data_IF_584962984022
#
_entry.id   IF_584962984022
#
_cell.length_a   1.000
_cell.length_b   1.000
_cell.length_c   1.000
_cell.angle_alpha   90.00
_cell.angle_beta   90.00
_cell.angle_gamma   90.00
#
_symmetry.space_group_name_H-M   'P 1'
#
loop_
_entity.id
_entity.type
_entity.pdbx_description
1 polymer ?
#
# COMPACT_ATOMS: atom_id res chain seq x y z
N UNK A 1 5.52 17.64 38.68
CA UNK A 1 4.22 18.01 38.12
C UNK A 1 4.93 18.33 36.71
N UNK A 2 4.60 17.97 36.19
CA UNK A 2 5.12 18.38 34.74
C UNK A 2 4.22 19.59 33.66
N UNK A 3 4.73 20.68 32.82
CA UNK A 3 3.14 21.78 32.72
C UNK A 3 2.67 21.14 31.31
N UNK A 4 1.22 21.45 31.72
CA UNK A 4 -0.09 21.31 30.66
C UNK A 4 0.95 22.28 29.35
N UNK A 5 1.39 22.13 28.19
CA UNK A 5 1.51 22.64 27.49
C UNK A 5 0.72 22.60 26.27
N UNK A 6 -0.57 23.44 26.03
CA UNK A 6 -1.45 23.32 25.18
C UNK A 6 -0.14 23.94 23.64
N UNK A 7 -0.54 22.80 22.88
CA UNK A 7 0.80 22.76 21.52
C UNK A 7 -0.40 23.75 20.68
N UNK A 8 0.17 24.78 20.15
CA UNK A 8 -0.10 25.36 18.99
C UNK A 8 0.37 24.93 18.07
N UNK A 9 -0.86 25.01 17.01
CA UNK A 9 -1.08 24.35 15.41
C UNK A 9 0.41 24.84 15.22
N UNK A 10 1.23 23.69 14.79
CA UNK A 10 2.73 23.80 14.00
C UNK A 10 3.65 23.57 15.29
N UNK A 11 3.55 23.65 16.36
CA UNK A 11 4.51 22.80 17.02
C UNK A 11 5.08 21.20 17.03
N UNK A 12 6.20 20.61 16.47
CA UNK A 12 6.28 19.64 16.66
C UNK A 12 6.69 18.81 18.32
N UNK A 13 5.74 17.91 18.53
CA UNK A 13 6.13 17.55 20.19
C UNK A 13 6.92 16.25 19.71
N UNK A 14 8.45 16.81 20.04
CA UNK A 14 9.75 15.71 19.99
C UNK A 14 9.56 14.47 20.90
N UNK A 15 8.85 15.05 21.68
CA UNK A 15 8.80 13.59 22.86
C UNK A 15 7.42 12.88 23.08
N UNK A 16 6.72 13.24 21.63
CA UNK A 16 5.71 12.32 21.42
C UNK A 16 6.05 10.43 21.01
N UNK A 17 5.96 10.02 21.69
CA UNK A 17 5.13 8.14 21.26
C UNK A 17 3.50 7.87 21.17
N UNK A 18 4.17 6.78 19.61
CA UNK A 18 2.70 6.39 19.14
C UNK A 18 2.35 4.87 20.32
N UNK A 19 0.69 5.20 20.99
CA UNK A 19 0.11 4.04 21.62
C UNK A 19 0.84 2.89 21.08
N UNK A 20 1.22 1.53 21.89
CA UNK A 20 1.64 0.51 21.37
C UNK A 20 0.70 -0.24 20.83
N UNK A 21 -0.85 0.03 20.17
CA UNK A 21 -1.88 -0.75 19.56
C UNK A 21 -1.85 -0.06 18.45
N UNK A 22 -1.32 1.27 17.91
CA UNK A 22 -1.14 1.79 16.96
C UNK A 22 0.11 1.84 16.42
N UNK A 23 1.44 1.48 16.66
CA UNK A 23 2.28 0.87 16.43
C UNK A 23 2.59 -0.61 15.98
N UNK A 24 1.90 -1.32 16.67
CA UNK A 24 1.69 -2.74 16.39
C UNK A 24 0.82 -2.94 14.79
N UNK A 25 -0.35 -1.74 14.70
CA UNK A 25 -1.18 -2.09 13.84
C UNK A 25 -0.56 -1.57 12.47
N UNK A 26 0.39 -0.02 12.67
CA UNK A 26 1.46 0.02 11.90
C UNK A 26 2.16 -0.87 11.15
N UNK A 27 2.90 -1.58 12.05
CA UNK A 27 3.62 -2.49 11.55
C UNK A 27 3.03 -3.19 11.13
N UNK A 28 2.05 -3.83 11.37
CA UNK A 28 1.35 -5.28 10.47
C UNK A 28 1.14 -4.74 8.86
N UNK A 29 0.54 -3.55 8.91
CA UNK A 29 -0.07 -2.76 7.76
C UNK A 29 1.39 -2.94 6.70
N UNK A 30 2.53 -2.55 7.28
CA UNK A 30 3.87 -1.39 6.88
C UNK A 30 4.32 -3.25 6.19
N UNK A 31 4.07 -4.28 7.08
CA UNK A 31 4.89 -5.36 6.58
C UNK A 31 3.97 -6.29 5.74
N UNK A 32 2.69 -6.11 5.62
CA UNK A 32 1.67 -6.37 4.58
C UNK A 32 2.00 -5.79 3.19
N UNK A 33 1.91 -4.47 3.17
CA UNK A 33 2.62 -3.66 2.02
C UNK A 33 3.54 -4.23 1.54
N UNK A 34 4.97 -4.21 2.42
CA UNK A 34 5.96 -5.00 2.11
C UNK A 34 6.26 -6.03 1.32
N UNK A 35 5.66 -7.17 1.58
CA UNK A 35 5.48 -8.65 1.54
C UNK A 35 5.01 -8.14 0.06
N UNK A 36 3.43 -7.46 -0.22
CA UNK A 36 2.78 -7.75 -1.28
C UNK A 36 3.73 -7.06 -2.34
N UNK A 37 4.51 -5.86 -1.76
CA UNK A 37 5.27 -4.86 -2.94
C UNK A 37 5.92 -6.20 -3.47
N UNK A 38 6.60 -6.32 -2.82
CA UNK A 38 7.68 -7.52 -3.06
C UNK A 38 7.68 -8.91 -3.71
N UNK A 39 6.45 -9.45 -3.34
CA UNK A 39 6.03 -10.54 -4.45
C UNK A 39 5.51 -9.65 -5.78
N UNK A 40 5.05 -8.65 -5.89
CA UNK A 40 4.70 -7.67 -7.21
C UNK A 40 5.63 -7.64 -8.06
N UNK A 41 6.41 -7.37 -7.36
CA UNK A 41 7.69 -6.49 -8.15
C UNK A 41 8.43 -8.58 -8.77
N UNK A 42 8.13 -9.19 -8.24
CA UNK A 42 8.84 -10.51 -8.94
C UNK A 42 7.98 -11.19 -9.46
N UNK A 43 6.73 -11.10 -9.52
CA UNK A 43 5.67 -11.15 -10.19
C UNK A 43 5.86 -10.53 -12.11
N UNK A 44 6.43 -9.26 -11.61
CA UNK A 44 6.67 -8.21 -12.57
C UNK A 44 7.36 -9.01 -13.48
N UNK A 45 8.52 -8.95 -12.69
CA UNK A 45 10.05 -9.21 -13.40
C UNK A 45 9.46 -10.66 -14.37
N UNK A 46 8.53 -11.21 -13.60
CA UNK A 46 8.39 -13.15 -13.95
C UNK A 46 7.62 -12.50 -15.82
N UNK A 47 6.78 -11.69 -15.44
CA UNK A 47 5.87 -11.43 -16.45
C UNK A 47 7.18 -10.90 -17.83
N UNK A 48 8.30 -9.79 -17.48
CA UNK A 48 8.72 -9.36 -18.50
C UNK A 48 9.64 -10.59 -19.37
N UNK A 49 10.08 -11.20 -18.18
CA UNK A 49 11.27 -12.94 -18.99
C UNK A 49 10.05 -13.34 -19.52
N UNK A 50 9.04 -13.31 -19.59
CA UNK A 50 7.84 -14.19 -20.70
C UNK A 50 7.39 -13.67 -21.69
N UNK A 51 6.99 -12.54 -21.77
CA UNK A 51 7.09 -11.45 -22.91
C UNK A 51 8.74 -11.42 -24.05
N UNK A 52 10.02 -11.64 -23.19
CA UNK A 52 10.58 -11.67 -23.83
C UNK A 52 11.25 -12.63 -24.78
N UNK A 53 10.71 -13.98 -23.83
CA UNK A 53 10.40 -15.26 -24.38
C UNK A 53 10.17 -15.36 -25.64
N UNK A 54 8.80 -15.26 -25.50
CA UNK A 54 7.35 -14.78 -26.16
C UNK A 54 8.03 -14.12 -27.20
N UNK A 55 8.97 -12.87 -27.43
CA UNK A 55 9.79 -12.45 -28.84
C UNK A 55 10.20 -13.02 -29.34
N UNK A 56 11.33 -13.61 -28.23
CA UNK A 56 12.49 -13.91 -29.10
C UNK A 56 11.73 -15.34 -29.95
N UNK A 57 11.29 -16.16 -29.42
CA UNK A 57 9.97 -17.07 -30.21
C UNK A 57 9.61 -16.77 -31.03
N UNK A 58 9.74 -15.17 -31.90
CA UNK A 58 8.73 -14.71 -32.75
C UNK A 58 7.23 -14.72 -32.52
N UNK A 59 6.94 -15.40 -31.33
CA UNK A 59 5.26 -15.60 -31.01
C UNK A 59 4.74 -14.21 -31.12
N UNK A 60 5.28 -13.04 -31.09
CA UNK A 60 4.92 -11.79 -30.76
C UNK A 60 4.76 -10.95 -32.48
N UNK A 61 5.08 -11.50 -33.57
CA UNK A 61 5.53 -11.62 -35.03
C UNK A 61 3.98 -10.87 -35.59
N UNK A 62 3.33 -9.81 -36.13
CA UNK A 62 2.00 -9.35 -35.78
C UNK A 62 1.26 -10.00 -37.41
N UNK A 63 2.30 -10.77 -38.05
CA UNK A 63 1.62 -11.55 -39.55
C UNK A 63 0.96 -13.11 -38.87
N UNK A 64 1.19 -13.21 -37.70
CA UNK A 64 0.80 -14.50 -37.29
C UNK A 64 -0.82 -14.09 -36.70
N UNK A 65 -2.04 -14.15 -37.39
CA UNK A 65 -3.52 -14.08 -36.93
C UNK A 65 -3.99 -15.18 -35.97
N UNK A 66 -3.27 -15.13 -34.75
CA UNK A 66 -3.70 -16.37 -33.76
C UNK A 66 -4.06 -15.66 -32.74
N UNK A 67 -5.14 -16.08 -32.69
CA UNK A 67 -6.38 -15.36 -31.53
C UNK A 67 -5.46 -15.45 -29.93
N UNK A 68 -4.74 -16.82 -30.01
CA UNK A 68 -4.58 -17.41 -28.71
C UNK A 68 -2.87 -16.50 -28.42
N UNK A 69 -2.17 -16.08 -29.55
CA UNK A 69 -1.13 -15.26 -28.87
C UNK A 69 -1.37 -13.81 -29.07
N UNK A 70 -1.98 -13.37 -30.01
CA UNK A 70 -2.90 -11.84 -29.10
C UNK A 70 -3.10 -11.90 -27.48
N UNK A 71 -3.92 -12.75 -27.42
CA UNK A 71 -4.66 -12.88 -26.08
C UNK A 71 -3.56 -13.14 -24.96
N UNK A 72 -2.43 -13.96 -24.95
CA UNK A 72 -1.66 -14.38 -24.63
C UNK A 72 -0.95 -12.96 -24.11
N UNK A 73 -0.40 -12.39 -25.55
CA UNK A 73 0.76 -11.06 -25.26
C UNK A 73 -0.18 -10.07 -24.05
N UNK A 74 -1.50 -9.70 -24.41
CA UNK A 74 -2.23 -8.83 -23.85
C UNK A 74 -2.65 -9.11 -22.72
N UNK A 75 -2.18 -10.47 -21.78
CA UNK A 75 -2.66 -10.75 -20.67
C UNK A 75 -1.30 -10.79 -20.17
N UNK A 76 -0.46 -11.08 -20.77
CA UNK A 76 1.42 -10.46 -20.29
C UNK A 76 1.51 -8.98 -19.49
N UNK A 77 1.20 -8.45 -20.76
CA UNK A 77 1.26 -6.61 -20.80
C UNK A 77 0.28 -6.26 -19.66
N UNK A 78 -0.63 -6.87 -19.91
CA UNK A 78 -1.37 -6.33 -18.80
C UNK A 78 -1.37 -7.02 -17.24
N UNK A 79 -0.78 -8.03 -17.35
CA UNK A 79 -0.09 -8.72 -16.03
C UNK A 79 0.84 -7.99 -14.97
N UNK A 80 1.58 -7.64 -16.53
CA UNK A 80 3.01 -6.54 -15.90
C UNK A 80 2.69 -5.21 -15.16
N UNK A 81 1.77 -4.47 -15.81
CA UNK A 81 1.54 -3.41 -15.67
C UNK A 81 0.44 -3.49 -14.31
N UNK A 82 -0.11 -4.35 -14.09
CA UNK A 82 -1.07 -4.71 -13.03
C UNK A 82 -0.02 -4.74 -12.05
N UNK A 83 0.86 -5.70 -11.64
CA UNK A 83 2.02 -6.16 -10.91
C UNK A 83 3.06 -4.77 -10.16
N UNK A 84 3.23 -3.98 -11.63
CA UNK A 84 3.89 -2.80 -11.36
C UNK A 84 3.43 -1.80 -10.51
N UNK A 85 2.08 -1.75 -10.97
CA UNK A 85 1.53 -0.63 -10.59
C UNK A 85 0.90 -0.98 -8.87
N UNK A 86 0.07 -2.59 -8.56
CA UNK A 86 0.67 -3.14 -7.11
C UNK A 86 2.17 -2.86 -6.47
N UNK A 87 2.63 -2.80 -6.92
CA UNK A 87 4.31 -2.58 -5.96
C UNK A 87 4.52 -0.97 -5.78
N UNK A 88 4.42 -0.08 -6.76
CA UNK A 88 4.23 1.07 -6.66
C UNK A 88 3.08 1.84 -5.61
N UNK A 89 1.93 1.02 -5.36
CA UNK A 89 0.77 1.23 -4.29
C UNK A 89 1.17 0.83 -3.18
N UNK A 90 1.88 -0.78 -2.90
CA UNK A 90 2.72 -0.93 -2.20
C UNK A 90 4.09 0.21 -1.25
N UNK A 91 4.63 0.67 -2.31
CA UNK A 91 5.42 1.70 -1.71
C UNK A 91 4.29 3.05 -1.31
N UNK A 92 4.32 2.91 -2.10
CA UNK A 92 3.43 4.67 -1.54
C UNK A 92 2.63 4.11 -0.09
N UNK A 93 2.02 3.27 0.16
CA UNK A 93 1.40 2.61 1.63
C UNK A 93 2.37 2.61 2.55
N UNK A 94 3.40 1.90 2.46
CA UNK A 94 4.53 1.85 2.95
C UNK A 94 5.08 3.76 3.88
N UNK A 95 5.36 4.29 2.84
CA UNK A 95 6.07 5.90 2.88
C UNK A 95 5.09 6.46 3.97
N UNK A 96 3.60 6.52 3.55
CA UNK A 96 2.22 6.63 4.16
C UNK A 96 2.48 6.34 5.60
N UNK A 97 2.21 5.41 5.92
CA UNK A 97 2.68 4.60 7.40
C UNK A 97 3.42 5.22 7.96
N UNK A 98 4.75 5.19 7.22
CA UNK A 98 5.92 5.51 7.66
C UNK A 98 6.03 7.57 8.28
N UNK A 99 5.11 8.12 7.63
CA UNK A 99 4.90 9.43 8.26
C UNK A 99 3.84 9.60 9.21
N UNK A 100 3.37 8.40 9.74
CA UNK A 100 2.20 8.79 10.89
C UNK A 100 2.71 9.21 12.25
N UNK A 101 3.95 8.81 12.89
CA UNK A 101 4.28 8.85 14.02
C UNK A 101 4.50 11.09 13.86
N UNK A 102 5.45 11.29 12.79
CA UNK A 102 5.62 12.78 12.38
C UNK A 102 4.23 13.65 12.41
N UNK A 103 3.20 12.76 11.95
CA UNK A 103 1.70 13.50 11.66
C UNK A 103 1.05 13.56 13.12
N UNK A 104 1.17 12.52 13.56
CA UNK A 104 0.54 12.14 15.05
C UNK A 104 1.14 13.09 16.31
N UNK A 105 2.14 13.58 15.73
CA UNK A 105 3.47 14.75 16.49
C UNK A 105 3.40 15.37 16.62
N UNK A 106 2.45 16.51 15.19
CA UNK A 106 2.09 17.86 14.87
C UNK A 106 1.04 18.02 15.25
N UNK A 107 -0.27 17.07 15.71
CA UNK A 107 -1.41 17.04 15.96
C UNK A 107 -1.81 17.30 17.61
N UNK A 108 -2.69 17.95 18.10
CA UNK A 108 -2.95 18.92 19.13
C UNK A 108 -3.18 17.07 20.25
N UNK A 109 -2.57 16.84 20.95
CA UNK A 109 -3.20 15.80 22.17
C UNK A 109 -4.58 15.51 22.16
N UNK A 110 -5.08 16.91 22.38
CA UNK A 110 -6.32 16.61 22.31
C UNK A 110 -7.57 15.89 21.52
N UNK A 111 -6.52 15.94 20.35
CA UNK A 111 -7.44 15.51 18.97
C UNK A 111 -7.47 13.92 19.24
N UNK A 112 -5.81 13.67 18.85
CA UNK A 112 -5.56 12.14 19.66
C UNK A 112 -6.04 11.51 20.93
N UNK A 113 -6.70 10.22 20.66
CA UNK A 113 -6.97 9.58 21.90
C UNK A 113 -5.74 8.68 22.33
N UNK A 114 -5.02 9.21 23.36
CA UNK A 114 -4.08 8.84 24.17
C UNK A 114 -3.93 7.52 25.13
N UNK A 115 -5.24 7.21 25.52
CA UNK A 115 -5.66 6.47 26.29
C UNK A 115 -7.15 6.24 26.02
N UNK A 116 -7.95 4.87 26.58
CA UNK A 116 -9.17 4.49 26.37
C UNK A 116 -9.76 3.25 25.82
N UNK A 117 -10.57 3.47 25.81
CA UNK A 117 -11.74 1.95 25.08
C UNK A 117 -12.15 2.87 23.92
N UNK A 118 -11.97 2.55 22.55
CA UNK A 118 -12.53 3.08 21.57
C UNK A 118 -12.92 2.33 20.45
N UNK A 119 -14.24 2.45 20.53
CA UNK A 119 -15.16 1.03 19.38
C UNK A 119 -14.73 1.79 17.60
N UNK A 120 -13.33 1.03 17.40
CA UNK A 120 -13.33 2.12 16.04
C UNK A 120 -12.66 0.78 15.51
N UNK A 121 -12.95 0.53 14.45
CA UNK A 121 -12.50 -0.66 13.31
C UNK A 121 -10.66 -0.10 12.88
N UNK A 122 -9.86 -0.80 12.95
CA UNK A 122 -8.62 -1.01 12.46
C UNK A 122 -8.40 0.33 11.00
N UNK A 123 -9.32 0.58 10.44
CA UNK A 123 -8.86 1.08 9.09
C UNK A 123 -8.91 2.49 9.62
N UNK A 124 -10.16 2.86 10.58
CA UNK A 124 -10.82 3.64 11.53
C UNK A 124 -9.93 4.64 12.46
N UNK A 125 -9.20 4.00 13.13
CA UNK A 125 -8.24 4.34 13.97
C UNK A 125 -6.96 5.03 12.80
N UNK A 126 -6.59 4.37 12.04
CA UNK A 126 -5.42 4.85 10.90
C UNK A 126 -5.71 6.45 10.51
N UNK A 127 -6.63 6.09 9.71
CA UNK A 127 -7.63 7.56 9.31
C UNK A 127 -7.32 8.71 10.21
N UNK A 128 -7.71 8.32 11.67
CA UNK A 128 -7.51 9.13 13.10
C UNK A 128 -6.47 9.57 12.93
N UNK A 129 -5.14 9.09 13.00
CA UNK A 129 -3.54 9.33 13.27
C UNK A 129 -3.07 9.85 11.44
N UNK A 130 -3.66 9.75 10.91
CA UNK A 130 -3.45 10.60 9.90
C UNK A 130 -3.13 10.67 8.44
N UNK A 131 -3.27 8.99 8.15
CA UNK A 131 -2.60 7.99 7.33
C UNK A 131 -3.38 8.96 5.66
N UNK A 132 -4.50 9.65 5.74
CA UNK A 132 -4.69 10.58 4.31
C UNK A 132 -5.99 10.23 3.71
N UNK A 133 -6.30 11.24 2.99
CA UNK A 133 -7.44 10.68 2.00
C UNK A 133 -7.55 9.72 1.32
N UNK A 134 -6.56 9.34 0.58
CA UNK A 134 -5.85 8.67 -0.72
C UNK A 134 -5.85 7.00 0.30
N UNK A 135 -5.98 6.59 1.34
CA UNK A 135 -5.79 5.44 2.21
C UNK A 135 -7.07 4.61 1.85
N UNK A 136 -8.15 5.05 1.48
CA UNK A 136 -9.39 4.44 1.09
C UNK A 136 -9.04 4.06 -0.50
N UNK A 137 -8.52 5.06 -1.31
CA UNK A 137 -8.50 4.83 -2.52
C UNK A 137 -7.12 3.78 -2.57
N UNK A 138 -5.66 3.83 -2.11
CA UNK A 138 -4.97 2.57 -2.11
C UNK A 138 -5.31 1.26 -1.37
N UNK A 139 -6.32 1.44 -0.26
CA UNK A 139 -6.90 -0.20 0.41
C UNK A 139 -7.97 -0.60 -0.88
N UNK A 140 -8.70 0.14 -1.54
CA UNK A 140 -9.94 0.02 -2.47
C UNK A 140 -8.80 -0.81 -3.57
N UNK A 141 -7.58 -0.34 -4.11
CA UNK A 141 -6.64 -0.17 -5.20
C UNK A 141 -6.23 -2.05 -4.74
N UNK A 142 -5.35 -2.11 -3.69
CA UNK A 142 -4.69 -3.14 -2.92
C UNK A 142 -5.99 -4.73 -2.63
N UNK A 143 -7.32 -4.13 -2.45
CA UNK A 143 -8.57 -5.22 -2.43
C UNK A 143 -8.96 -5.05 -3.61
N UNK A 144 -9.27 -4.64 -4.53
CA UNK A 144 -9.69 -5.36 -6.24
C UNK A 144 -8.53 -5.94 -6.88
N UNK A 145 -6.98 -5.88 -6.16
CA UNK A 145 -5.71 -6.37 -6.68
C UNK A 145 -6.38 -8.25 -5.92
N UNK A 146 -6.27 -8.06 -4.69
CA UNK A 146 -6.66 -9.75 -3.96
C UNK A 146 -7.61 -10.14 -4.54
N UNK A 147 -8.80 -9.15 -4.64
CA UNK A 147 -9.99 -10.29 -5.26
C UNK A 147 -9.88 -10.33 -6.50
N UNK A 148 -9.58 -9.75 -7.46
CA UNK A 148 -8.58 -10.09 -9.28
C UNK A 148 -7.80 -11.50 -9.08
N UNK A 149 -7.15 -11.76 -7.74
CA UNK A 149 -6.17 -13.08 -7.98
C UNK A 149 -7.19 -13.85 -6.94
N UNK A 150 -7.71 -13.70 -6.43
CA UNK A 150 -8.93 -15.40 -5.85
C UNK A 150 -10.46 -15.23 -6.74
N UNK A 151 -10.70 -14.47 -7.95
CA UNK A 151 -11.77 -14.76 -8.31
C UNK A 151 -11.12 -15.70 -9.43
N UNK A 152 -10.07 -16.25 -9.37
CA UNK A 152 -9.41 -16.84 -10.47
C UNK A 152 -8.85 -18.29 -10.19
N UNK A 153 -9.35 -18.55 -8.94
CA UNK A 153 -9.05 -19.89 -8.27
C UNK A 153 -10.58 -20.78 -8.17
#
# INVERSE_FOLDING_TARGET
>A
MPPSSSTRKGELSLSYALPAAIESLKDGWQRTAETGATISSLFSLLSLIALYLLNVAGLLDQESRDPIRTFLALASYGALFFNLSASISGFILIDRLGSIPYRAAQQPRELLPVSGVIDADSEQLLRRYGVGKLWGALVLHCEWFIASYMSCY
#
